data_IF_916153838438
#
_entry.id   IF_916153838438
#
_cell.length_a   1.000
_cell.length_b   1.000
_cell.length_c   1.000
_cell.angle_alpha   90.00
_cell.angle_beta   90.00
_cell.angle_gamma   90.00
#
_symmetry.space_group_name_H-M   'P 1'
#
loop_
_entity.id
_entity.type
_entity.pdbx_description
1 polymer ?
#
# COMPACT_ATOMS: atom_id res chain seq x y z
N UNK A 1 34.58 -7.48 -42.25
CA UNK A 1 33.37 -7.91 -41.52
C UNK A 1 33.50 -9.32 -40.72
N UNK A 2 33.49 -9.12 -39.32
CA UNK A 2 33.97 -10.74 -38.52
C UNK A 2 32.99 -11.61 -38.31
N UNK A 3 33.09 -12.79 -39.09
CA UNK A 3 31.97 -13.35 -38.59
C UNK A 3 31.89 -13.93 -37.40
N UNK A 4 31.20 -13.86 -36.76
CA UNK A 4 30.53 -14.69 -35.39
C UNK A 4 30.88 -16.32 -35.53
N UNK A 5 31.76 -16.70 -34.97
CA UNK A 5 31.91 -18.30 -34.97
C UNK A 5 31.07 -18.72 -34.34
N UNK A 6 30.29 -19.87 -35.35
CA UNK A 6 28.83 -21.15 -34.55
C UNK A 6 29.77 -21.18 -33.16
N UNK A 7 29.11 -21.13 -32.24
CA UNK A 7 29.04 -21.53 -30.89
C UNK A 7 28.90 -20.98 -29.73
N UNK A 8 28.82 -19.82 -29.67
CA UNK A 8 28.24 -18.48 -28.57
C UNK A 8 27.01 -18.59 -28.46
N UNK A 9 26.28 -19.38 -27.82
CA UNK A 9 24.82 -19.12 -27.28
C UNK A 9 24.92 -17.74 -26.66
N UNK A 10 24.21 -16.72 -27.40
CA UNK A 10 23.76 -15.57 -26.89
C UNK A 10 23.24 -15.66 -25.66
N UNK A 11 23.19 -16.07 -24.04
CA UNK A 11 22.53 -16.32 -22.94
C UNK A 11 22.21 -14.97 -22.38
N UNK A 12 20.85 -14.22 -23.23
CA UNK A 12 19.90 -12.97 -22.40
C UNK A 12 19.30 -13.97 -21.34
N UNK A 13 19.17 -13.91 -20.20
CA UNK A 13 18.20 -13.64 -19.22
C UNK A 13 17.37 -12.69 -19.44
N UNK A 14 15.84 -12.47 -20.31
CA UNK A 14 14.86 -11.63 -19.98
C UNK A 14 14.38 -11.54 -18.99
N UNK A 15 14.73 -10.01 -17.98
CA UNK A 15 14.58 -9.70 -17.40
C UNK A 15 12.90 -10.37 -17.29
N UNK A 16 12.46 -10.92 -15.52
CA UNK A 16 11.10 -11.48 -15.10
C UNK A 16 10.52 -9.84 -15.72
N UNK A 17 9.72 -10.52 -16.94
CA UNK A 17 8.49 -8.86 -17.32
C UNK A 17 7.51 -8.66 -17.11
N UNK A 18 7.31 -9.72 -15.78
CA UNK A 18 5.78 -8.82 -14.87
C UNK A 18 6.48 -7.47 -13.99
N UNK A 19 5.66 -6.93 -14.36
CA UNK A 19 5.62 -5.73 -13.51
C UNK A 19 5.46 -5.23 -12.55
N UNK A 20 6.25 -5.27 -11.13
CA UNK A 20 6.25 -5.03 -9.76
C UNK A 20 5.05 -4.85 -9.11
N UNK A 21 4.48 -5.74 -8.17
CA UNK A 21 3.87 -5.61 -7.37
C UNK A 21 3.37 -5.31 -6.13
N UNK A 22 2.82 -4.48 -5.18
CA UNK A 22 2.61 -4.26 -4.33
C UNK A 22 0.87 -4.45 -3.68
N UNK A 23 0.99 -5.83 -2.66
CA UNK A 23 -0.58 -6.10 -1.90
C UNK A 23 -0.83 -5.61 -0.35
N UNK A 24 -2.17 -4.66 -0.76
CA UNK A 24 -2.54 -5.19 0.76
C UNK A 24 -3.56 -5.93 0.96
N UNK A 25 -3.17 -6.85 2.04
CA UNK A 25 -4.58 -7.42 2.35
C UNK A 25 -5.07 -6.91 3.70
N UNK A 26 -6.52 -6.49 3.11
CA UNK A 26 -7.38 -5.19 4.01
C UNK A 26 -9.02 -5.89 3.83
N UNK A 27 -9.65 -5.30 4.79
CA UNK A 27 -11.58 -5.27 5.40
C UNK A 27 -11.55 -3.92 5.50
N UNK A 28 -12.96 -3.82 5.06
CA UNK A 28 -13.72 -3.12 5.92
C UNK A 28 -14.54 -3.10 7.07
N UNK A 29 -14.93 -2.36 7.71
CA UNK A 29 -16.55 -1.56 8.07
C UNK A 29 -17.09 -0.79 6.89
N UNK A 30 -18.61 -1.14 6.63
CA UNK A 30 -18.74 0.20 5.71
C UNK A 30 -19.85 1.16 6.43
N UNK A 31 -20.04 2.19 6.08
CA UNK A 31 -21.43 3.11 6.54
C UNK A 31 -22.05 3.54 5.58
N UNK A 32 -23.46 3.39 5.22
CA UNK A 32 -24.18 3.74 4.38
C UNK A 32 -24.46 3.00 2.73
N UNK A 33 -23.60 1.67 3.04
CA UNK A 33 -23.23 0.81 1.97
C UNK A 33 -21.79 1.29 1.01
N UNK A 34 -21.20 2.28 1.54
CA UNK A 34 -19.78 2.88 1.30
C UNK A 34 -18.80 2.20 1.86
N UNK A 35 -17.67 1.78 1.42
CA UNK A 35 -16.34 1.60 2.10
C UNK A 35 -15.25 2.38 2.04
N UNK A 36 -14.25 2.25 3.02
CA UNK A 36 -13.41 3.03 2.53
C UNK A 36 -12.64 3.39 1.55
N UNK A 37 -12.29 3.98 1.15
CA UNK A 37 -11.39 4.71 -0.19
C UNK A 37 -9.96 4.60 0.23
N UNK A 38 -8.80 3.24 0.07
CA UNK A 38 -8.20 3.21 0.16
C UNK A 38 -6.58 3.62 -0.98
N UNK A 39 -6.18 4.34 -0.93
CA UNK A 39 -4.72 4.79 -1.81
C UNK A 39 -3.59 4.47 -1.09
N UNK A 40 -2.67 3.98 -2.17
CA UNK A 40 -1.65 3.85 -1.97
C UNK A 40 -0.35 4.96 -2.80
N UNK A 41 0.60 5.09 -2.03
CA UNK A 41 1.13 6.22 -2.17
C UNK A 41 2.93 5.41 -1.90
N UNK A 42 3.79 5.71 -2.88
CA UNK A 42 5.19 5.08 -3.07
C UNK A 42 6.04 6.52 -3.18
N UNK A 43 6.73 6.67 -1.93
CA UNK A 43 7.71 7.88 -1.89
C UNK A 43 7.20 9.64 -1.78
N UNK A 44 5.55 9.11 -1.66
CA UNK A 44 4.72 10.43 -1.88
C UNK A 44 4.08 10.36 -3.12
N UNK A 45 4.61 9.26 -4.10
CA UNK A 45 3.75 9.57 -5.23
C UNK A 45 2.52 8.98 -5.11
N UNK A 46 1.47 8.82 -6.29
CA UNK A 46 0.48 8.32 -6.24
C UNK A 46 0.38 7.55 -6.54
N UNK A 47 0.23 6.04 -6.62
CA UNK A 47 0.25 4.54 -6.98
C UNK A 47 -1.12 4.29 -7.69
N UNK A 48 -2.34 4.16 -6.82
CA UNK A 48 -3.75 3.64 -7.17
C UNK A 48 -4.55 4.15 -5.68
N UNK A 49 -6.09 3.93 -6.61
CA UNK A 49 -6.55 3.95 -4.92
C UNK A 49 -7.80 2.49 -5.53
N UNK A 50 -8.43 2.32 -4.11
CA UNK A 50 -9.59 1.34 -4.63
C UNK A 50 -10.56 1.71 -2.97
N UNK A 51 -11.95 1.36 -3.75
CA UNK A 51 -12.92 0.75 -2.33
C UNK A 51 -13.08 -0.14 -2.01
N UNK A 52 -12.46 -0.09 -0.63
CA UNK A 52 -12.30 -1.67 0.16
C UNK A 52 -13.90 -2.05 0.40
N UNK A 53 -14.77 -2.73 -0.17
CA UNK A 53 -15.65 -3.25 0.30
C UNK A 53 -15.83 -4.67 0.68
N UNK A 54 -14.41 -5.28 0.60
CA UNK A 54 -15.05 -6.48 1.45
C UNK A 54 -14.91 -6.63 2.96
N UNK A 55 -15.43 -6.96 3.68
CA UNK A 55 -16.03 -7.20 5.35
C UNK A 55 -14.86 -8.25 5.95
N UNK A 56 -14.18 -9.44 5.11
CA UNK A 56 -13.04 -10.04 5.59
C UNK A 56 -12.20 -9.47 4.80
N UNK A 57 -10.92 -10.18 5.30
CA UNK A 57 -9.49 -9.51 4.39
C UNK A 57 -9.59 -10.38 3.02
N UNK A 58 -9.10 -9.25 2.43
CA UNK A 58 -8.82 -9.72 1.14
C UNK A 58 -7.78 -8.75 0.39
N UNK A 59 -7.00 -9.38 -0.65
CA UNK A 59 -5.48 -9.15 -1.28
C UNK A 59 -6.39 -7.85 -2.03
N UNK A 60 -5.79 -6.80 -2.26
CA UNK A 60 -5.70 -5.52 -3.27
C UNK A 60 -4.66 -5.64 -3.99
N UNK A 61 -4.39 -5.71 -4.96
CA UNK A 61 -3.15 -5.32 -5.59
C UNK A 61 -2.69 -4.41 -6.26
N UNK A 62 -1.81 -3.32 -6.18
CA UNK A 62 -1.34 -2.63 -7.16
C UNK A 62 -0.32 -2.87 -7.79
N UNK A 63 -0.34 -2.50 -9.05
CA UNK A 63 0.78 -2.74 -10.40
C UNK A 63 1.83 -1.19 -10.32
N UNK A 64 3.14 -1.82 -9.89
CA UNK A 64 3.92 -0.69 -9.70
C UNK A 64 4.89 -0.32 -11.13
N UNK A 65 5.26 0.62 -11.39
CA UNK A 65 5.86 1.17 -12.83
C UNK A 65 6.96 0.61 -12.92
N UNK A 66 7.87 0.38 -11.41
CA UNK A 66 8.92 0.33 -10.98
C UNK A 66 9.40 -0.32 -9.74
N UNK A 67 9.78 -0.95 -9.39
CA UNK A 67 10.59 -1.53 -8.09
C UNK A 67 10.58 -0.32 -6.91
N UNK A 68 10.51 -0.67 -5.91
CA UNK A 68 10.39 0.09 -4.97
C UNK A 68 11.95 0.41 -3.60
N UNK A 69 12.39 0.96 -3.92
CA UNK A 69 13.80 1.40 -3.41
C UNK A 69 13.60 0.88 -1.60
N UNK A 70 14.63 0.40 -0.98
CA UNK A 70 15.12 0.21 -0.08
C UNK A 70 15.09 1.29 0.47
N UNK A 71 14.08 1.08 1.91
CA UNK A 71 14.00 2.21 2.90
C UNK A 71 12.74 3.75 2.65
N UNK A 72 12.56 3.07 1.05
CA UNK A 72 10.83 4.23 0.55
C UNK A 72 10.33 3.79 1.40
N UNK A 73 8.98 5.29 1.76
CA UNK A 73 8.17 4.98 2.44
C UNK A 73 6.88 4.34 1.57
N UNK A 74 6.18 3.65 1.89
CA UNK A 74 4.79 3.24 1.42
C UNK A 74 3.80 3.56 2.34
N UNK A 75 3.19 4.71 1.71
CA UNK A 75 1.81 5.43 2.38
C UNK A 75 0.48 4.52 2.41
N UNK A 76 -0.43 3.67 3.15
CA UNK A 76 -1.80 3.42 2.89
C UNK A 76 -2.36 4.56 3.41
N UNK A 77 -3.46 5.48 2.66
CA UNK A 77 -4.04 6.23 2.95
C UNK A 77 -5.52 6.00 3.15
N UNK A 78 -6.31 5.99 4.18
CA UNK A 78 -8.08 6.17 3.90
C UNK A 78 -8.46 7.56 3.80
N UNK A 79 -8.92 7.81 3.43
CA UNK A 79 -9.03 9.72 2.82
C UNK A 79 -10.61 9.95 2.78
N UNK A 80 -11.93 8.97 3.20
CA UNK A 80 -13.15 9.11 3.26
C UNK A 80 -13.80 8.68 4.40
N UNK A 81 -12.87 9.31 5.62
CA UNK A 81 -14.26 8.72 6.71
C UNK A 81 -15.18 9.04 6.97
N UNK A 82 -16.29 8.28 7.33
CA UNK A 82 -17.29 9.07 7.81
C UNK A 82 -18.20 7.86 7.92
N UNK A 83 -19.50 8.27 8.78
CA UNK A 83 -20.59 7.63 9.23
C UNK A 83 -22.15 7.85 9.14
N UNK A 84 -22.74 7.03 9.75
CA UNK A 84 -24.10 7.50 9.98
C UNK A 84 -24.23 7.32 11.81
N UNK A 85 -25.36 7.45 12.25
CA UNK A 85 -25.51 7.29 13.46
C UNK A 85 -24.77 5.71 14.17
N UNK A 86 -25.14 4.98 13.38
CA UNK A 86 -25.59 3.57 13.79
C UNK A 86 -24.28 2.86 12.99
N UNK A 87 -23.45 3.49 11.98
CA UNK A 87 -22.49 2.91 11.37
C UNK A 87 -21.01 4.05 11.12
N UNK A 88 -20.24 3.15 10.99
CA UNK A 88 -18.70 3.41 11.03
C UNK A 88 -18.17 2.97 9.51
N UNK A 89 -17.44 3.60 8.95
CA UNK A 89 -16.94 3.30 7.49
C UNK A 89 -15.33 3.34 8.44
N UNK A 90 -14.98 2.04 8.51
CA UNK A 90 -13.15 2.12 8.73
C UNK A 90 -12.48 1.25 7.67
N UNK A 91 -11.04 1.36 8.19
CA UNK A 91 -10.07 0.55 6.75
C UNK A 91 -9.41 0.00 7.75
N UNK A 92 -9.15 -1.60 7.62
CA UNK A 92 -8.11 -2.20 8.79
C UNK A 92 -7.32 -2.89 7.37
N UNK A 93 -6.22 -2.76 7.82
CA UNK A 93 -4.95 -3.15 7.02
C UNK A 93 -4.11 -4.72 7.35
N UNK A 94 -4.29 -5.83 7.40
CA UNK A 94 -3.50 -6.83 7.77
C UNK A 94 -1.96 -6.96 7.67
N UNK A 95 -1.79 -6.80 6.35
CA UNK A 95 -0.43 -6.18 6.10
C UNK A 95 -0.18 -5.80 4.59
N UNK A 96 1.10 -5.69 4.68
CA UNK A 96 1.42 -5.00 3.43
C UNK A 96 2.99 -5.82 2.60
N UNK A 97 2.70 -6.10 1.38
CA UNK A 97 3.43 -6.92 1.19
C UNK A 97 3.94 -6.22 -0.41
N UNK A 98 5.70 -6.10 -0.29
CA UNK A 98 6.63 -5.30 -1.33
C UNK A 98 7.55 -5.91 -1.86
N UNK A 99 8.05 -6.00 -2.51
CA UNK A 99 9.31 -6.49 -3.25
C UNK A 99 9.64 -7.93 -2.75
N UNK A 100 8.34 -8.80 -2.17
CA UNK A 100 8.23 -10.65 -1.80
C UNK A 100 8.31 -10.45 -0.32
N UNK A 101 8.39 -9.03 0.25
CA UNK A 101 8.29 -9.10 1.68
C UNK A 101 7.06 -8.69 2.28
N UNK A 102 6.73 -9.51 3.39
CA UNK A 102 5.08 -8.79 4.37
C UNK A 102 5.95 -8.25 5.23
N UNK A 103 5.60 -6.65 5.35
CA UNK A 103 5.31 -6.18 6.37
C UNK A 103 3.82 -6.12 6.81
N UNK A 104 4.10 -5.96 8.62
CA UNK A 104 3.19 -5.64 9.48
C UNK A 104 2.46 -4.45 10.11
N UNK A 105 1.16 -3.60 10.39
CA UNK A 105 1.08 -2.56 10.38
C UNK A 105 1.96 -1.84 11.75
N UNK A 106 1.98 -3.30 12.67
CA UNK A 106 2.43 -3.08 14.54
C UNK A 106 4.06 -3.18 14.10
N UNK A 107 5.01 -3.42 12.90
CA UNK A 107 6.59 -3.20 13.07
C UNK A 107 6.47 -2.32 13.12
N UNK A 108 8.12 -2.03 13.97
CA UNK A 108 9.05 -0.57 14.69
C UNK A 108 8.96 -0.19 13.45
N UNK A 109 9.04 0.61 13.76
CA UNK A 109 9.05 2.54 12.83
C UNK A 109 7.71 3.12 11.97
N UNK A 110 6.86 1.75 11.95
CA UNK A 110 5.44 1.84 11.34
C UNK A 110 4.61 2.83 11.84
N UNK A 111 3.74 3.61 11.10
CA UNK A 111 3.00 5.08 12.27
C UNK A 111 1.98 4.73 11.48
N UNK A 112 0.95 5.53 12.05
CA UNK A 112 0.00 6.50 11.22
C UNK A 112 -0.02 7.82 11.76
N UNK A 113 -0.38 8.75 10.90
CA UNK A 113 -0.51 10.11 10.40
C UNK A 113 -2.13 10.25 10.80
N UNK A 114 -2.65 11.02 11.80
CA UNK A 114 -3.76 11.15 11.56
C UNK A 114 -4.32 12.40 11.00
N UNK A 115 -4.95 12.14 9.91
CA UNK A 115 -5.30 14.28 9.67
C UNK A 115 -6.08 13.80 7.87
N UNK A 116 -6.74 14.56 7.20
CA UNK A 116 -7.33 14.82 6.24
C UNK A 116 -6.58 15.31 5.28
N UNK A 117 -6.04 14.58 3.95
CA UNK A 117 -5.32 15.61 3.13
C UNK A 117 -3.82 15.72 3.62
N UNK A 118 -3.70 16.65 3.44
CA UNK A 118 -1.99 17.00 3.71
C UNK A 118 -1.81 16.86 4.87
N UNK A 119 -2.38 16.54 5.70
CA UNK A 119 -2.71 16.64 7.53
C UNK A 119 -2.49 14.95 7.70
N UNK A 120 -2.25 14.20 6.68
CA UNK A 120 -2.37 12.56 7.05
C UNK A 120 -0.57 12.50 6.33
N UNK A 121 0.00 13.35 6.46
CA UNK A 121 1.53 13.45 6.39
C UNK A 121 2.44 14.63 6.88
N UNK A 122 2.22 15.34 7.81
CA UNK A 122 2.70 16.37 8.12
C UNK A 122 3.75 16.39 9.89
N UNK A 123 3.27 15.02 10.13
CA UNK A 123 3.79 14.65 11.51
C UNK A 123 3.41 14.96 12.36
N UNK A 124 2.05 15.83 12.98
CA UNK A 124 1.35 16.47 13.40
C UNK A 124 0.77 15.25 14.50
N UNK A 125 -0.31 14.49 14.35
CA UNK A 125 -1.00 13.99 14.95
C UNK A 125 -0.55 12.11 14.84
N UNK A 126 0.56 11.90 15.07
CA UNK A 126 1.63 10.69 15.16
C UNK A 126 1.31 9.93 15.76
N UNK A 127 0.91 8.13 15.69
CA UNK A 127 0.50 7.59 16.90
C UNK A 127 1.41 6.06 16.23
N UNK A 128 1.90 5.34 16.93
CA UNK A 128 2.38 3.65 16.86
C UNK A 128 1.23 3.35 15.43
N UNK A 129 1.95 2.24 14.71
CA UNK A 129 0.75 1.82 13.35
C UNK A 129 0.32 0.77 14.24
N UNK A 130 -0.74 0.25 14.23
CA UNK A 130 -1.70 -0.80 14.43
C UNK A 130 -2.53 -1.04 13.28
N UNK A 131 -3.62 -2.35 12.88
CA UNK A 131 -4.40 -2.88 12.25
C UNK A 131 -5.30 -1.48 11.96
N UNK A 132 -6.26 -1.20 12.56
CA UNK A 132 -7.33 -0.34 12.66
C UNK A 132 -7.13 1.24 12.68
N UNK A 133 -7.66 1.43 11.27
CA UNK A 133 -7.62 3.04 10.63
C UNK A 133 -9.10 3.20 10.93
N UNK A 134 -9.37 4.41 11.88
CA UNK A 134 -10.68 4.90 12.32
C UNK A 134 -11.11 6.06 12.00
N UNK A 135 -10.04 6.51 11.04
CA UNK A 135 -10.34 8.32 11.01
C UNK A 135 -9.38 7.94 9.73
N UNK A 136 -9.61 9.30 8.85
CA UNK A 136 -8.72 9.73 8.09
C UNK A 136 -7.10 9.98 8.60
N UNK A 137 -6.46 8.97 7.73
CA UNK A 137 -5.36 8.88 7.99
C UNK A 137 -4.33 8.07 6.90
N UNK A 138 -2.91 8.31 6.93
CA UNK A 138 -2.14 7.67 6.35
C UNK A 138 -1.35 6.69 7.45
N UNK A 139 -1.20 5.40 7.26
CA UNK A 139 -0.70 4.17 7.85
C UNK A 139 0.63 3.58 6.62
N UNK A 140 1.94 4.55 7.54
CA UNK A 140 3.23 4.48 6.47
C UNK A 140 4.62 3.26 7.28
N UNK A 141 4.78 2.77 6.15
CA UNK A 141 5.67 1.78 6.12
C UNK A 141 6.89 2.02 5.39
N UNK A 142 8.11 1.63 5.13
CA UNK A 142 8.89 1.97 4.72
C UNK A 142 9.41 0.59 4.08
N UNK A 143 9.64 0.40 2.80
CA UNK A 143 10.63 -0.86 2.08
C UNK A 143 11.43 -1.38 2.36
N UNK A 144 11.68 -2.97 2.59
CA UNK A 144 12.76 -3.62 3.12
C UNK A 144 13.69 -3.43 2.59
#
# INVERSE_FOLDING_TARGET
QTDILWNAALRFTAPDSSAPRLTVRARASLAAGAGPLMQVLVGGSPVGSVEVRSTSFADYVFTLPAQVAAGARVDIVFGNDGGTATEDRNLYVESLTVGGTTLLPTDSGVTIDIGSGAAAFDGVMVIPGQTDILWNAALRFFAP
#
